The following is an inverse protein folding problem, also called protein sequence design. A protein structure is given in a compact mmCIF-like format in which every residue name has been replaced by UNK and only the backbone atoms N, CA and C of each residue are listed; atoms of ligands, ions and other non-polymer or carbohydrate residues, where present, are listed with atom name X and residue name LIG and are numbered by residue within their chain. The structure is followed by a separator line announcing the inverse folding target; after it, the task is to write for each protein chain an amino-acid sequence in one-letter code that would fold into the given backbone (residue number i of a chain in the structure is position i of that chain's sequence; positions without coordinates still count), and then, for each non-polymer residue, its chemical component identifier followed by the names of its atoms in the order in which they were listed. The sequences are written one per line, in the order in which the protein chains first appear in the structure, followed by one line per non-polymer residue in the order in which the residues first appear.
data_IF_938339235987
#
_entry.id   IF_938339235987
#
_cell.length_a   1.000
_cell.length_b   1.000
_cell.length_c   1.000
_cell.angle_alpha   90.00
_cell.angle_beta   90.00
_cell.angle_gamma   90.00
#
_symmetry.space_group_name_H-M   'P 1'
#
loop_
_entity.id
_entity.type
_entity.pdbx_description
1 polymer ?
#
# COMPACT_ATOMS: atom_id res chain seq x y z
N UNK A 1 -25.59 -4.82 18.33
CA UNK A 1 -24.30 -3.37 17.89
C UNK A 1 -23.00 -4.59 17.21
N UNK A 2 -22.73 -4.64 16.05
CA UNK A 2 -21.23 -5.44 16.36
C UNK A 2 -20.52 -4.36 16.86
N UNK A 3 -19.66 -5.40 17.21
CA UNK A 3 -18.22 -4.74 17.89
C UNK A 3 -17.40 -4.91 16.93
N UNK A 4 -17.83 -3.69 15.85
CA UNK A 4 -16.68 -3.53 14.87
C UNK A 4 -15.13 -2.97 15.31
N UNK A 5 -14.19 -4.33 15.34
CA UNK A 5 -12.74 -4.00 16.21
C UNK A 5 -11.90 -3.71 15.21
N UNK A 6 -11.83 -2.20 15.04
CA UNK A 6 -10.82 -0.89 14.73
C UNK A 6 -9.27 -1.45 14.52
N UNK A 7 -8.89 -2.05 14.23
CA UNK A 7 -7.37 -2.32 13.83
C UNK A 7 -6.49 -0.95 13.54
N UNK A 8 -5.89 -0.65 14.39
CA UNK A 8 -4.61 0.40 14.25
C UNK A 8 -3.78 -0.01 13.99
N UNK A 9 -3.14 0.71 12.23
CA UNK A 9 -1.74 0.37 11.93
C UNK A 9 -0.95 1.66 11.99
N UNK A 10 0.43 1.16 11.69
CA UNK A 10 1.34 2.41 11.67
C UNK A 10 1.90 2.31 10.45
N UNK A 11 2.11 3.46 9.89
CA UNK A 11 2.44 3.70 7.98
C UNK A 11 3.69 4.91 8.51
N UNK A 12 4.73 4.47 8.28
CA UNK A 12 6.11 5.33 8.87
C UNK A 12 6.32 5.87 6.95
N UNK A 13 6.23 7.62 7.26
CA UNK A 13 6.11 8.12 6.54
C UNK A 13 7.85 7.72 5.41
N UNK A 14 8.00 7.88 4.25
CA UNK A 14 9.45 7.51 3.09
C UNK A 14 10.61 9.25 3.96
N UNK A 15 10.49 9.69 4.69
CA UNK A 15 11.14 10.65 5.45
C UNK A 15 12.00 10.08 6.84
N UNK A 16 10.87 9.08 7.09
CA UNK A 16 11.95 8.40 8.34
C UNK A 16 13.02 7.94 7.83
N UNK A 17 14.17 7.97 8.90
CA UNK A 17 15.44 7.47 8.31
C UNK A 17 15.14 5.68 8.85
N UNK A 18 16.44 4.72 8.64
CA UNK A 18 15.52 3.27 8.94
C UNK A 18 15.76 3.23 11.05
N UNK A 19 16.98 3.74 10.92
CA UNK A 19 16.83 3.32 12.64
C UNK A 19 16.02 3.82 13.11
N UNK A 20 15.20 5.07 12.94
CA UNK A 20 14.11 5.49 13.58
C UNK A 20 12.94 4.69 12.90
N UNK A 21 13.07 4.17 12.02
CA UNK A 21 11.44 2.97 11.89
C UNK A 21 11.97 1.59 12.36
N UNK A 22 12.87 1.16 12.84
CA UNK A 22 13.29 0.69 14.14
C UNK A 22 13.30 0.74 15.54
N UNK A 23 13.11 2.12 15.86
CA UNK A 23 13.05 2.36 17.36
C UNK A 23 11.36 2.34 17.64
N UNK A 24 10.67 3.06 16.57
CA UNK A 24 9.35 3.28 16.64
C UNK A 24 8.56 1.66 16.58
N UNK A 25 9.12 1.03 15.74
CA UNK A 25 8.72 -0.60 15.65
C UNK A 25 8.93 -1.70 17.11
N UNK A 26 9.32 -1.17 17.31
CA UNK A 26 9.78 -1.47 18.91
C UNK A 26 8.40 -0.96 19.45
N UNK A 27 8.86 0.43 19.99
CA UNK A 27 7.70 0.99 20.75
C UNK A 27 6.14 0.48 20.31
N UNK A 28 5.55 0.31 19.14
CA UNK A 28 4.52 -0.32 18.59
C UNK A 28 4.00 -1.81 19.11
N UNK A 29 5.19 -2.23 19.26
CA UNK A 29 4.98 -3.38 19.60
C UNK A 29 4.61 -3.87 21.17
N UNK A 30 4.64 -3.00 22.04
CA UNK A 30 4.41 -2.82 23.31
C UNK A 30 3.10 -2.41 23.42
N UNK A 31 2.66 -1.39 22.37
CA UNK A 31 1.00 -0.48 22.11
C UNK A 31 0.11 -1.53 21.96
N UNK A 32 -1.15 -2.02 23.22
CA UNK A 32 -1.88 -2.65 22.87
C UNK A 32 -3.02 -2.88 21.47
N UNK A 33 -3.40 -1.16 21.51
CA UNK A 33 -4.49 -0.59 20.39
C UNK A 33 -3.83 -0.68 19.18
N UNK A 34 -2.31 -1.32 18.83
CA UNK A 34 -1.60 -1.37 17.45
C UNK A 34 -1.67 -2.20 17.25
N UNK A 35 -1.80 -2.82 15.85
CA UNK A 35 -1.73 -4.19 15.51
C UNK A 35 -0.89 -4.47 14.57
N UNK A 36 -0.41 -3.47 14.19
CA UNK A 36 0.67 -3.88 12.67
C UNK A 36 0.98 -1.97 12.39
N UNK A 37 2.46 -2.96 11.16
CA UNK A 37 3.03 -1.71 10.77
C UNK A 37 3.25 -2.43 9.94
N UNK A 38 3.06 -1.17 8.71
CA UNK A 38 3.39 -1.02 6.98
C UNK A 38 4.04 -0.02 6.47
N UNK A 39 5.38 -1.13 5.64
CA UNK A 39 6.15 -0.22 5.11
C UNK A 39 5.73 0.01 3.68
N UNK A 40 5.70 1.63 3.21
CA UNK A 40 5.91 1.53 1.93
C UNK A 40 7.31 1.86 1.41
N UNK A 41 6.82 1.14 0.00
CA UNK A 41 8.21 1.21 -1.08
C UNK A 41 8.16 2.23 -2.18
N UNK A 42 8.46 2.99 -2.51
CA UNK A 42 8.93 4.30 -3.78
C UNK A 42 10.15 4.39 -4.21
N UNK A 43 11.23 4.96 -4.47
CA UNK A 43 12.29 5.69 -4.64
C UNK A 43 13.87 5.26 -3.68
N UNK A 44 13.43 4.82 -2.50
CA UNK A 44 14.14 5.00 -1.13
C UNK A 44 14.38 4.22 -0.22
N UNK A 45 13.46 3.39 0.19
CA UNK A 45 13.86 2.58 1.05
C UNK A 45 13.09 1.26 0.56
N UNK A 46 13.80 -0.08 0.32
CA UNK A 46 13.40 -1.74 0.04
C UNK A 46 12.85 -2.25 1.19
N UNK A 47 11.50 -2.30 1.04
CA UNK A 47 10.62 -2.70 1.70
C UNK A 47 11.05 -3.63 2.90
N UNK A 48 11.07 -4.85 1.79
CA UNK A 48 11.68 -6.80 2.48
C UNK A 48 13.01 -6.24 3.62
N UNK A 49 13.98 -5.54 3.28
CA UNK A 49 15.08 -5.49 3.90
C UNK A 49 14.73 -4.45 5.03
N UNK A 50 13.75 -3.82 5.46
CA UNK A 50 13.15 -3.09 6.26
C UNK A 50 12.08 -3.57 7.23
N UNK A 51 11.07 -4.46 6.82
CA UNK A 51 10.28 -5.28 7.33
C UNK A 51 11.09 -6.52 8.11
N UNK A 52 12.01 -7.19 7.26
CA UNK A 52 12.83 -8.51 7.59
C UNK A 52 13.41 -8.30 9.25
N UNK A 53 14.21 -6.29 8.96
CA UNK A 53 14.74 -6.34 10.33
C UNK A 53 13.98 -5.74 11.66
N UNK A 54 12.57 -5.57 11.15
CA UNK A 54 11.15 -4.84 12.22
C UNK A 54 10.70 -6.03 12.40
N UNK A 55 11.17 -7.50 12.03
CA UNK A 55 10.62 -8.91 12.22
C UNK A 55 11.47 -9.61 13.54
N UNK A 56 12.24 -9.28 13.19
CA UNK A 56 13.05 -9.83 14.38
C UNK A 56 13.21 -8.89 15.80
N UNK A 57 12.99 -8.02 15.58
CA UNK A 57 12.69 -6.72 16.69
C UNK A 57 11.25 -6.89 17.55
N UNK A 58 10.62 -7.45 16.98
CA UNK A 58 9.16 -6.90 17.19
C UNK A 58 8.26 -9.00 17.44
N UNK A 59 7.34 -8.91 18.06
CA UNK A 59 7.12 -10.23 18.34
C UNK A 59 4.92 -10.67 18.07
N UNK A 60 4.38 -9.16 18.30
CA UNK A 60 3.49 -8.89 18.08
C UNK A 60 2.55 -8.58 16.91
N UNK A 61 2.79 -7.25 16.88
CA UNK A 61 2.83 -6.61 15.55
C UNK A 61 2.17 -7.46 13.91
N UNK A 62 1.74 -7.02 13.29
CA UNK A 62 1.61 -7.56 11.81
C UNK A 62 2.69 -7.01 11.32
N UNK A 63 3.03 -7.44 9.92
CA UNK A 63 4.14 -6.46 9.37
C UNK A 63 3.59 -6.57 7.95
N UNK A 64 3.05 -5.28 7.23
CA UNK A 64 2.53 -5.22 6.25
C UNK A 64 3.79 -4.26 5.32
N UNK A 65 3.83 -4.45 3.77
CA UNK A 65 3.93 -3.98 2.91
C UNK A 65 2.90 -2.63 2.10
N UNK A 66 3.02 -1.47 2.11
CA UNK A 66 2.21 -0.63 1.99
C UNK A 66 2.43 0.63 0.53
N UNK A 67 3.02 0.21 -0.48
CA UNK A 67 2.68 -0.99 -1.27
C UNK A 67 4.09 -1.36 -1.57
N UNK A 68 4.30 -2.69 -2.02
CA UNK A 68 5.21 -2.58 -2.90
C UNK A 68 4.48 -3.09 -4.74
N UNK A 69 5.65 -2.54 -5.08
CA UNK A 69 4.96 -2.41 -6.95
C UNK A 69 5.30 -4.05 -7.67
N UNK A 70 4.09 -4.31 -8.31
CA UNK A 70 4.38 -5.46 -9.41
C UNK A 70 5.12 -4.92 -10.50
N UNK A 71 5.49 -3.89 -11.06
CA UNK A 71 6.54 -3.74 -11.33
C UNK A 71 7.73 -3.78 -10.63
N UNK A 72 8.65 -4.06 -9.87
CA UNK A 72 9.71 -3.64 -8.72
C UNK A 72 10.50 -5.20 -8.60
N UNK A 73 9.71 -6.33 -8.65
CA UNK A 73 9.70 -7.31 -8.40
C UNK A 73 9.13 -8.49 -9.49
N UNK A 74 9.74 -9.74 -9.83
CA UNK A 74 8.67 -10.83 -10.01
C UNK A 74 7.29 -11.52 -9.67
N UNK A 75 7.02 -11.92 -9.66
CA UNK A 75 5.81 -12.80 -8.95
C UNK A 75 6.71 -13.90 -7.53
N UNK A 76 7.40 -14.58 -8.64
CA UNK A 76 8.43 -15.46 -8.25
C UNK A 76 9.46 -14.77 -6.97
N UNK A 77 10.21 -14.42 -7.40
CA UNK A 77 11.05 -13.19 -6.09
C UNK A 77 10.01 -12.38 -4.86
N UNK A 78 9.06 -11.74 -4.84
CA UNK A 78 8.19 -11.33 -4.15
C UNK A 78 7.57 -12.48 -3.15
N UNK A 79 7.25 -13.99 -4.16
CA UNK A 79 6.97 -15.54 -3.10
C UNK A 79 7.57 -15.92 -2.04
N UNK A 80 9.08 -15.38 -2.59
CA UNK A 80 10.16 -15.97 -1.20
C UNK A 80 10.48 -14.75 -0.68
N UNK A 81 10.68 -13.85 -0.93
CA UNK A 81 10.81 -12.63 -0.17
C UNK A 81 9.19 -12.84 0.83
N UNK A 82 8.30 -12.96 1.06
CA UNK A 82 7.17 -13.25 1.39
C UNK A 82 6.87 -14.40 2.37
N UNK A 83 7.36 -15.44 1.65
CA UNK A 83 7.65 -16.74 2.80
C UNK A 83 8.74 -16.68 3.59
N UNK A 84 10.36 -16.25 3.02
CA UNK A 84 11.08 -16.01 4.47
C UNK A 84 10.76 -14.94 4.95
N UNK A 85 10.07 -13.90 5.06
CA UNK A 85 9.60 -13.13 5.99
C UNK A 85 8.80 -13.67 6.99
N UNK A 86 7.82 -13.96 6.40
CA UNK A 86 6.40 -15.07 7.06
C UNK A 86 6.95 -15.94 8.58
N UNK A 87 8.07 -16.88 7.50
CA UNK A 87 8.88 -18.00 8.38
C UNK A 87 9.66 -17.04 9.57
N UNK A 88 10.26 -15.82 9.63
CA UNK A 88 11.17 -15.35 10.15
C UNK A 88 9.89 -14.53 11.80
N UNK A 89 8.70 -14.30 11.09
CA UNK A 89 8.33 -13.09 11.64
C UNK A 89 7.10 -13.78 12.30
N UNK A 90 6.87 -15.44 12.57
CA UNK A 90 5.96 -16.27 12.56
C UNK A 90 4.85 -15.93 12.66
N UNK A 91 4.46 -16.29 11.24
CA UNK A 91 3.01 -16.00 10.10
C UNK A 91 2.31 -14.37 10.63
N UNK A 92 3.14 -13.17 11.01
CA UNK A 92 2.59 -12.10 11.05
C UNK A 92 2.92 -11.45 9.71
N UNK A 93 2.86 -11.98 7.92
CA UNK A 93 3.04 -11.01 7.27
C UNK A 93 1.87 -10.82 6.79
N UNK A 94 1.68 -9.46 5.89
CA UNK A 94 0.74 -9.30 5.04
C UNK A 94 1.50 -8.87 3.60
N UNK A 95 0.93 -9.29 2.69
CA UNK A 95 1.98 -8.72 1.60
C UNK A 95 0.69 -7.45 0.89
N UNK A 96 1.20 -6.07 0.81
CA UNK A 96 0.34 -4.90 0.13
C UNK A 96 1.13 -4.80 -1.18
N UNK A 97 0.34 -4.76 -2.33
CA UNK A 97 0.85 -4.83 -3.49
C UNK A 97 0.03 -3.71 -4.35
N UNK A 98 0.74 -3.21 -5.07
CA UNK A 98 0.13 -1.76 -6.15
C UNK A 98 0.96 -2.19 -7.45
N UNK A 99 -0.08 -1.03 -8.51
CA UNK A 99 0.82 -0.91 -9.47
C UNK A 99 1.82 0.15 -9.78
N UNK A 100 2.10 0.55 -8.73
CA UNK A 100 2.92 1.82 -8.51
C UNK A 100 2.50 3.15 -9.49
N UNK A 101 3.22 4.13 -10.29
CA UNK A 101 2.78 4.65 -11.24
C UNK A 101 3.83 4.20 -12.23
N UNK A 102 3.40 4.80 -13.61
CA UNK A 102 4.61 4.91 -15.08
C UNK A 102 5.56 5.37 -14.64
N UNK A 103 6.11 6.29 -13.96
CA UNK A 103 6.75 7.40 -13.82
C UNK A 103 8.24 6.33 -13.14
N UNK A 104 7.90 5.66 -12.01
CA UNK A 104 8.24 4.84 -11.10
C UNK A 104 8.91 3.58 -11.73
N UNK A 105 7.55 2.54 -12.62
CA UNK A 105 8.07 1.46 -13.31
C UNK A 105 8.78 2.09 -14.48
N UNK A 106 8.83 2.90 -15.23
CA UNK A 106 9.61 3.23 -16.96
C UNK A 106 10.98 3.77 -16.28
N UNK A 107 11.04 5.15 -15.25
CA UNK A 107 12.48 5.94 -15.31
C UNK A 107 12.85 5.27 -14.19
N UNK A 108 12.66 4.36 -13.21
CA UNK A 108 13.07 4.12 -12.10
C UNK A 108 13.59 2.24 -12.31
N UNK A 109 12.77 1.82 -12.39
CA UNK A 109 13.05 -0.02 -12.76
C UNK A 109 12.98 0.04 -13.86
N UNK A 110 13.56 0.62 -14.80
CA UNK A 110 13.16 0.42 -16.66
C UNK A 110 12.19 -0.23 -16.50
N UNK A 111 11.08 -0.48 -16.58
CA UNK A 111 10.24 -1.31 -16.77
C UNK A 111 8.78 -0.45 -17.63
N UNK A 112 8.36 -1.13 -18.59
CA UNK A 112 7.26 -0.39 -19.18
C UNK A 112 5.98 -0.55 -18.54
N UNK A 113 5.00 0.57 -18.36
CA UNK A 113 4.24 0.60 -17.63
C UNK A 113 2.90 0.11 -18.74
N UNK A 114 2.36 -1.19 -18.71
CA UNK A 114 1.34 -1.76 -19.57
C UNK A 114 0.62 -2.61 -18.84
N UNK A 115 -0.76 -2.20 -19.33
CA UNK A 115 -1.50 -3.43 -18.76
C UNK A 115 -1.79 -3.48 -17.28
N UNK A 116 -1.73 -2.50 -16.38
CA UNK A 116 -1.36 -2.60 -15.01
C UNK A 116 -2.56 -3.74 -14.45
N UNK A 117 -4.15 -3.79 -14.91
CA UNK A 117 -4.73 -4.43 -14.55
C UNK A 117 -4.92 -5.43 -14.71
N UNK A 118 -4.63 -6.01 -15.75
CA UNK A 118 -4.70 -7.84 -16.24
C UNK A 118 -3.28 -8.17 -15.79
N UNK A 119 -2.05 -7.44 -15.79
CA UNK A 119 -1.31 -8.23 -14.99
C UNK A 119 -1.07 -8.10 -13.53
N UNK A 120 -1.71 -7.59 -12.89
CA UNK A 120 -1.50 -7.36 -11.20
C UNK A 120 -2.44 -8.80 -10.93
N UNK A 121 -3.49 -9.17 -12.04
CA UNK A 121 -4.86 -10.17 -12.15
C UNK A 121 -4.06 -11.02 -12.54
N UNK A 122 -2.58 -11.43 -12.78
CA UNK A 122 -1.83 -12.64 -13.39
C UNK A 122 -0.88 -12.77 -12.22
N UNK A 123 -0.81 -11.40 -11.67
CA UNK A 123 0.68 -11.38 -10.97
C UNK A 123 0.20 -11.80 -9.31
N UNK A 124 -1.03 -11.68 -8.83
CA UNK A 124 -1.88 -11.79 -7.71
C UNK A 124 -2.05 -13.82 -8.05
N UNK A 125 -2.42 -14.35 -8.62
CA UNK A 125 -2.20 -15.54 -8.97
C UNK A 125 -1.09 -16.31 -9.24
N UNK A 126 -0.11 -15.92 -9.78
CA UNK A 126 0.96 -16.54 -9.37
C UNK A 126 1.63 -16.94 -8.19
N UNK A 127 1.83 -15.56 -7.64
CA UNK A 127 1.94 -15.11 -5.85
C UNK A 127 1.11 -16.29 -5.22
N UNK A 128 -0.07 -16.18 -5.41
CA UNK A 128 -1.09 -17.38 -4.47
C UNK A 128 -0.65 -18.50 -4.64
N UNK A 129 -0.05 -19.24 -6.27
CA UNK A 129 -0.04 -20.38 -6.55
C UNK A 129 1.51 -21.07 -6.02
N UNK A 130 2.11 -20.12 -6.19
CA UNK A 130 3.69 -20.27 -5.69
C UNK A 130 3.97 -20.31 -4.19
N UNK A 131 3.43 -19.31 -3.27
CA UNK A 131 3.15 -19.49 -2.33
C UNK A 131 2.61 -20.57 -1.59
N UNK A 132 1.49 -21.09 -2.30
CA UNK A 132 0.96 -22.70 -1.87
C UNK A 132 1.79 -23.66 -1.76
N UNK A 133 2.97 -23.89 -2.13
CA UNK A 133 4.21 -24.62 -1.89
C UNK A 133 4.06 -26.15 -2.56
N UNK A 134 2.83 -25.95 -3.95
CA UNK A 134 2.89 -26.78 -4.59
C UNK A 134 3.93 -26.47 -5.78
N UNK A 135 4.32 -27.69 -6.59
CA UNK A 135 4.77 -27.36 -7.88
C UNK A 135 3.74 -27.51 -9.17
N UNK A 136 4.19 -26.46 -9.70
CA UNK A 136 3.12 -25.65 -10.92
C UNK A 136 4.00 -25.55 -11.62
N UNK A 137 2.92 -25.23 -12.75
CA UNK A 137 2.68 -24.79 -14.08
C UNK A 137 1.98 -23.97 -14.39
N UNK A 138 2.71 -22.36 -14.38
CA UNK A 138 1.27 -21.36 -14.95
C UNK A 138 2.02 -20.33 -16.08
N UNK A 139 0.63 -20.75 -17.32
CA UNK A 139 0.94 -20.23 -18.76
C UNK A 139 -0.24 -18.98 -18.87
N UNK A 140 0.77 -18.08 -18.38
CA UNK A 140 -0.42 -16.53 -18.56
C UNK A 140 0.32 -15.61 -19.42
N UNK A 141 -0.01 -14.64 -19.79
CA UNK A 141 0.34 -13.93 -21.16
C UNK A 141 1.37 -12.98 -20.70
N UNK A 142 1.74 -12.76 -19.67
CA UNK A 142 2.40 -11.70 -18.55
C UNK A 142 3.64 -12.75 -17.90
N UNK A 143 3.02 -13.76 -17.36
CA UNK A 143 3.82 -14.75 -16.25
C UNK A 143 3.92 -16.09 -16.91
N UNK A 144 4.77 -16.67 -17.04
CA UNK A 144 4.88 -18.34 -17.42
C UNK A 144 6.25 -18.60 -16.71
N UNK A 145 5.26 -20.35 -15.70
CA UNK A 145 6.71 -20.94 -14.61
C UNK A 145 5.84 -22.16 -15.29
N UNK A 146 6.98 -23.23 -15.28
CA UNK A 146 7.01 -24.93 -15.79
C UNK A 146 7.88 -25.45 -14.49
N UNK A 147 7.08 -26.83 -14.15
CA UNK A 147 7.41 -27.39 -13.21
C UNK A 147 8.41 -26.78 -12.20
N UNK A 148 8.02 -25.53 -11.96
CA UNK A 148 8.88 -25.15 -10.66
C UNK A 148 8.00 -25.27 -8.95
N UNK A 149 8.85 -25.35 -8.17
CA UNK A 149 8.14 -25.30 -6.80
C UNK A 149 9.24 -24.36 -6.15
N UNK A 150 8.56 -24.11 -4.85
CA UNK A 150 9.39 -22.97 -4.11
C UNK A 150 9.77 -24.06 -2.85
N UNK A 151 11.12 -23.52 -2.67
CA UNK A 151 11.77 -24.57 -1.95
C UNK A 151 11.78 -24.36 -0.53
N UNK A 152 11.41 -22.95 0.28
CA UNK A 152 11.18 -22.57 1.69
C UNK A 152 9.85 -22.07 1.38
N UNK A 153 8.94 -22.85 1.54
CA UNK A 153 7.31 -22.20 1.61
C UNK A 153 7.10 -21.35 3.08
N UNK A 154 6.20 -20.65 3.12
CA UNK A 154 5.44 -20.43 4.75
C UNK A 154 5.06 -21.69 5.45
N UNK A 155 5.42 -21.46 6.56
CA UNK A 155 4.37 -22.83 7.75
C UNK A 155 2.96 -22.46 7.45
N UNK A 156 2.50 -21.48 6.78
CA UNK A 156 0.91 -21.56 6.46
C UNK A 156 0.72 -21.60 5.09
N UNK A 157 -0.40 -21.95 4.70
CA UNK A 157 -1.13 -22.35 3.47
C UNK A 157 -1.16 -20.89 2.55
N UNK A 158 -1.46 -19.90 3.45
CA UNK A 158 -1.76 -18.88 2.65
C UNK A 158 -1.03 -17.46 3.53
N UNK A 159 -0.61 -16.35 2.34
CA UNK A 159 -0.21 -15.41 3.02
C UNK A 159 -1.17 -14.32 2.44
N UNK A 160 -1.84 -13.57 3.52
CA UNK A 160 -2.33 -12.71 2.86
C UNK A 160 -2.12 -11.48 2.07
N UNK A 161 -2.80 -11.51 0.80
CA UNK A 161 -2.73 -10.17 -0.12
C UNK A 161 -3.49 -9.25 -0.20
N UNK A 162 -2.76 -7.92 0.74
CA UNK A 162 -3.79 -6.69 0.29
C UNK A 162 -3.33 -5.85 -1.44
N UNK A 163 -4.72 -5.48 -1.89
CA UNK A 163 -4.38 -4.78 -2.98
C UNK A 163 -4.04 -2.77 -2.73
N UNK A 164 -3.84 -2.14 -2.92
CA UNK A 164 -3.79 -0.76 -3.16
C UNK A 164 -4.62 -0.51 -4.22
N UNK A 165 -5.46 -0.03 -4.20
CA UNK A 165 -6.58 0.86 -5.25
C UNK A 165 -6.77 1.81 -5.30
N UNK A 166 -6.83 2.58 -6.23
CA UNK A 166 -7.53 3.91 -6.51
C UNK A 166 -8.60 3.71 -7.42
N UNK A 167 -9.09 3.19 -8.30
CA UNK A 167 -9.78 3.26 -9.41
C UNK A 167 -10.91 2.17 -9.46
N UNK A 168 -12.31 2.41 -9.67
CA UNK A 168 -13.13 1.15 -9.41
C UNK A 168 -12.34 -0.55 -10.27
N UNK A 169 -11.69 -0.03 -11.37
CA UNK A 169 -11.32 -1.56 -12.00
C UNK A 169 -10.38 -2.63 -11.03
N UNK A 170 -9.24 -1.84 -10.16
CA UNK A 170 -8.37 -2.57 -9.66
C UNK A 170 -9.24 -2.40 -7.81
N UNK A 171 -10.43 -1.89 -7.85
CA UNK A 171 -10.95 -1.94 -6.40
C UNK A 171 -12.02 -3.10 -6.49
N UNK A 172 -12.77 -3.53 -7.70
CA UNK A 172 -13.23 -5.05 -8.44
C UNK A 172 -12.09 -6.27 -8.35
N UNK A 173 -10.85 -5.68 -8.97
CA UNK A 173 -10.15 -7.08 -8.70
C UNK A 173 -9.43 -7.24 -7.20
N UNK A 174 -9.11 -6.83 -6.43
CA UNK A 174 -9.09 -6.05 -5.06
C UNK A 174 -10.37 -7.49 -4.63
N UNK A 175 -11.65 -7.11 -4.66
CA UNK A 175 -12.55 -7.89 -4.03
C UNK A 175 -12.80 -9.29 -4.57
N UNK A 176 -12.19 -9.51 -5.89
CA UNK A 176 -12.17 -10.81 -6.60
C UNK A 176 -10.82 -11.83 -5.93
N UNK A 177 -10.10 -11.22 -6.02
CA UNK A 177 -8.96 -12.53 -5.89
C UNK A 177 -7.71 -12.29 -4.24
N UNK A 178 -7.50 -10.69 -3.62
CA UNK A 178 -6.98 -10.16 -2.79
C UNK A 178 -7.95 -10.67 -1.35
N UNK A 179 -7.60 -10.55 -0.17
CA UNK A 179 -7.73 -10.94 1.37
C UNK A 179 -8.22 -9.24 1.64
N UNK A 180 -7.87 -8.21 1.68
CA UNK A 180 -7.70 -6.99 1.88
C UNK A 180 -7.60 -5.95 0.51
N UNK A 181 -7.86 -4.89 1.02
CA UNK A 181 -8.17 -3.52 -0.06
C UNK A 181 -6.87 -2.54 1.06
N UNK A 182 -5.73 -1.44 0.34
CA UNK A 182 -5.84 -0.68 0.41
C UNK A 182 -5.78 0.37 0.27
N UNK A 183 -6.64 1.43 1.06
CA UNK A 183 -7.13 2.94 0.24
C UNK A 183 -6.51 3.97 1.30
N UNK A 184 -6.40 4.78 0.14
CA UNK A 184 -5.04 6.02 0.43
C UNK A 184 -5.52 7.23 -0.15
N UNK A 185 -5.25 8.35 0.56
CA UNK A 185 -5.99 9.89 -0.49
C UNK A 185 -7.42 9.48 -0.63
N UNK A 186 -8.58 9.55 -0.18
CA UNK A 186 -9.62 9.20 -0.77
C UNK A 186 -10.23 10.62 0.66
N UNK A 187 -11.25 11.23 -0.12
CA UNK A 187 -12.01 12.43 0.25
C UNK A 187 -13.05 11.40 0.95
N UNK A 188 -13.46 12.01 2.33
CA UNK A 188 -14.31 11.05 3.41
C UNK A 188 -15.91 10.89 2.42
N UNK A 189 -16.21 11.23 2.05
CA UNK A 189 -17.55 11.58 1.24
C UNK A 189 -17.30 9.79 0.27
N UNK A 190 -16.03 9.71 -0.64
CA UNK A 190 -15.93 9.13 -1.90
C UNK A 190 -15.42 7.90 -0.92
N UNK A 191 -14.90 7.85 0.47
CA UNK A 191 -14.23 7.07 1.33
C UNK A 191 -15.96 5.93 1.96
N UNK A 192 -16.60 6.75 1.78
CA UNK A 192 -17.35 6.01 2.69
C UNK A 192 -18.57 5.64 1.65
N UNK A 193 -18.43 5.96 0.07
CA UNK A 193 -19.02 5.41 -1.00
C UNK A 193 -18.30 4.41 -1.64
N UNK A 194 -16.93 4.20 -1.55
CA UNK A 194 -16.20 2.99 -1.55
C UNK A 194 -15.95 1.82 -0.59
N UNK A 195 -16.38 2.08 0.60
CA UNK A 195 -16.26 1.18 1.52
C UNK A 195 -17.97 0.14 1.28
N UNK A 196 -19.12 1.15 1.18
CA UNK A 196 -20.36 0.86 0.66
C UNK A 196 -20.64 -0.47 -0.33
N UNK A 197 -19.44 -0.14 -1.75
CA UNK A 197 -19.59 -0.77 -2.62
C UNK A 197 -18.32 -1.60 -2.39
N UNK A 198 -17.78 -1.95 -1.67
CA UNK A 198 -16.76 -3.43 -1.20
C UNK A 198 -17.44 -3.88 0.08
N UNK A 199 -18.68 -3.12 0.81
CA UNK A 199 -19.41 -4.46 1.66
C UNK A 199 -20.73 -5.18 0.81
N UNK A 200 -21.17 -4.24 -0.46
CA UNK A 200 -21.58 -4.99 -1.19
C UNK A 200 -21.69 -5.96 -2.07
N UNK A 201 -20.51 -6.13 -2.54
CA UNK A 201 -19.48 -7.05 -3.27
C UNK A 201 -19.51 -8.13 -2.72
N UNK A 202 -18.11 -8.39 -1.39
CA UNK A 202 -17.60 -8.92 -0.36
C UNK A 202 -19.29 -9.69 0.63
N UNK A 203 -20.14 -9.35 0.60
CA UNK A 203 -21.20 -9.68 1.13
C UNK A 203 -21.56 -10.78 0.41
N UNK A 204 -21.85 -10.76 -0.38
CA UNK A 204 -22.59 -11.51 -1.77
C UNK A 204 -21.89 -12.53 -1.83
N UNK A 205 -20.53 -12.52 -1.61
CA UNK A 205 -19.23 -13.62 -2.10
C UNK A 205 -19.03 -13.87 -0.52
N UNK A 206 -19.95 -13.92 1.03
CA UNK A 206 -19.15 -14.40 2.15
C UNK A 206 -17.71 -15.18 2.31
N UNK A 207 -16.88 -14.03 1.70
CA UNK A 207 -15.75 -14.35 1.88
C UNK A 207 -14.91 -12.94 2.88
N UNK A 208 -14.55 -13.53 3.84
CA UNK A 208 -13.69 -12.33 4.76
C UNK A 208 -13.13 -11.75 3.86
N UNK A 209 -13.08 -10.12 3.98
CA UNK A 209 -12.53 -9.61 3.19
C UNK A 209 -11.91 -8.41 4.47
N UNK A 210 -10.69 -7.70 4.22
CA UNK A 210 -10.35 -6.50 4.99
C UNK A 210 -10.17 -4.94 4.82
N UNK A 211 -10.53 -3.88 4.85
CA UNK A 211 -10.38 -2.79 4.44
C UNK A 211 -9.14 -2.34 4.71
N UNK A 212 -8.31 -1.69 4.63
CA UNK A 212 -7.14 -0.75 5.16
C UNK A 212 -7.57 0.49 4.63
N UNK A 213 -7.73 1.56 5.01
CA UNK A 213 -7.11 2.96 4.85
C UNK A 213 -5.99 3.80 5.67
N UNK A 214 -5.54 4.18 4.98
CA UNK A 214 -4.37 5.27 5.57
C UNK A 214 -4.22 6.57 5.32
N UNK A 215 -4.65 7.60 6.18
CA UNK A 215 -4.86 8.92 6.68
C UNK A 215 -3.40 9.33 6.65
N UNK A 216 -2.82 10.25 6.04
CA UNK A 216 -2.20 11.61 7.06
C UNK A 216 -1.91 11.70 7.59
N UNK A 217 -1.35 11.53 8.92
CA UNK A 217 -1.46 11.98 9.66
C UNK A 217 -0.19 12.71 10.82
N UNK A 218 -0.95 13.96 11.26
CA UNK A 218 0.31 14.68 11.97
C UNK A 218 0.20 15.00 12.83
N UNK A 219 0.36 15.10 14.11
CA UNK A 219 -0.49 15.74 15.60
C UNK A 219 1.26 16.25 16.39
N UNK A 220 0.68 17.34 16.43
CA UNK A 220 1.04 18.42 17.77
C UNK A 220 0.02 19.39 18.94
N UNK A 221 0.54 18.84 19.97
CA UNK A 221 -0.58 19.68 21.03
C UNK A 221 0.14 20.90 21.00
N UNK A 222 1.46 20.93 20.92
CA UNK A 222 1.47 22.55 21.12
C UNK A 222 1.71 23.60 19.61
N UNK A 223 1.89 22.85 18.57
CA UNK A 223 2.29 23.70 17.89
C UNK A 223 1.24 23.16 16.30
N UNK A 224 -0.33 23.21 16.49
CA UNK A 224 -1.14 22.88 15.76
C UNK A 224 -1.05 23.31 14.05
N UNK A 225 -0.88 24.21 14.32
CA UNK A 225 -0.44 25.08 12.84
C UNK A 225 1.07 23.91 11.97
N UNK A 226 1.78 23.76 12.74
CA UNK A 226 2.70 23.04 12.12
C UNK A 226 2.47 21.58 12.10
N UNK A 227 1.50 21.23 12.74
CA UNK A 227 1.24 19.35 12.29
C UNK A 227 0.05 20.08 11.08
N UNK A 228 -0.63 21.11 11.06
CA UNK A 228 -1.63 21.28 9.66
C UNK A 228 -0.59 21.37 8.50
N UNK A 229 0.49 22.23 8.39
CA UNK A 229 1.18 22.44 7.32
C UNK A 229 2.07 21.12 7.03
N UNK A 230 2.48 20.15 8.01
CA UNK A 230 3.11 18.78 7.65
C UNK A 230 2.42 17.96 6.75
N UNK A 231 0.45 17.72 7.12
CA UNK A 231 0.02 17.26 7.06
C UNK A 231 -0.16 17.81 5.02
N UNK A 232 -0.59 19.06 5.24
CA UNK A 232 -0.50 19.81 3.45
C UNK A 232 0.88 19.55 2.48
N UNK A 233 2.33 19.99 3.25
CA UNK A 233 3.35 19.28 2.49
C UNK A 233 3.73 17.87 2.34
N UNK A 234 2.64 16.73 2.75
CA UNK A 234 2.81 15.50 2.56
C UNK A 234 1.53 15.46 1.23
N UNK A 235 0.37 15.60 1.26
CA UNK A 235 -0.83 15.84 0.35
C UNK A 235 -0.16 16.56 -0.92
N UNK A 236 0.25 17.85 -1.00
CA UNK A 236 0.93 18.10 -1.98
C UNK A 236 2.01 17.42 -2.87
N UNK A 237 3.00 16.44 -2.35
CA UNK A 237 3.96 15.91 -2.71
C UNK A 237 3.00 14.66 -3.52
N UNK A 238 2.31 13.76 -2.62
CA UNK A 238 1.33 12.78 -3.24
C UNK A 238 0.82 13.33 -4.47
N UNK A 239 -0.18 14.33 -4.44
CA UNK A 239 -0.99 15.31 -6.02
C UNK A 239 0.41 15.38 -6.92
N UNK A 240 1.66 15.93 -6.33
CA UNK A 240 2.40 16.60 -7.67
C UNK A 240 3.00 15.58 -8.24
N UNK A 241 3.17 14.16 -7.88
CA UNK A 241 4.29 12.93 -8.23
C UNK A 241 3.28 11.47 -8.42
N UNK A 242 1.67 11.78 -8.19
CA UNK A 242 1.15 10.38 -7.99
C UNK A 242 -0.03 10.54 -9.41
N UNK A 243 0.17 10.29 -10.52
CA UNK A 243 -0.72 11.02 -11.24
C UNK A 243 -2.20 10.76 -10.98
N UNK A 244 -2.47 9.09 -10.81
CA UNK A 244 -4.03 8.73 -10.52
C UNK A 244 -4.33 9.34 -9.43
N UNK A 245 -3.64 9.49 -7.98
CA UNK A 245 -4.16 10.50 -7.25
C UNK A 245 -4.23 12.04 -7.23
N UNK A 246 -3.40 12.36 -8.54
CA UNK A 246 -4.05 13.87 -9.00
C UNK A 246 -5.41 13.55 -9.58
N UNK A 247 -5.74 13.10 -10.63
CA UNK A 247 -6.57 13.02 -11.59
C UNK A 247 -7.60 12.76 -10.43
N UNK A 248 -7.65 11.90 -9.21
CA UNK A 248 -8.77 11.59 -8.24
C UNK A 248 -9.11 12.22 -7.95
N UNK A 249 -8.57 13.39 -7.31
CA UNK A 249 -8.55 14.32 -6.52
C UNK A 249 -9.59 15.29 -7.31
N UNK A 250 -9.11 15.95 -8.28
CA UNK A 250 -9.53 16.54 -9.38
C UNK A 250 -11.01 16.73 -10.03
N UNK A 251 -10.97 15.39 -10.39
CA UNK A 251 -12.31 14.53 -10.15
C UNK A 251 -12.91 14.67 -9.34
N UNK A 252 -12.64 15.14 -8.02
CA UNK A 252 -13.56 15.12 -6.73
C UNK A 252 -13.57 16.80 -6.12
N UNK A 253 -13.77 17.88 -6.96
CA UNK A 253 -14.02 19.02 -6.38
C UNK A 253 -12.60 19.91 -6.28
N UNK A 254 -11.55 19.33 -6.50
CA UNK A 254 -10.01 19.81 -6.26
C UNK A 254 -8.94 19.79 -7.59
N UNK A 255 -10.27 20.29 -8.35
CA UNK A 255 -9.18 20.37 -9.83
C UNK A 255 -8.22 21.73 -10.27
N UNK A 256 -8.86 22.67 -9.45
CA UNK A 256 -8.13 24.09 -9.13
C UNK A 256 -6.93 24.08 -8.48
N UNK A 257 -7.16 23.42 -7.31
CA UNK A 257 -5.80 23.24 -6.45
C UNK A 257 -4.58 21.93 -7.23
N UNK A 258 -5.16 21.06 -7.31
CA UNK A 258 -4.05 20.01 -8.22
C UNK A 258 -3.85 20.67 -9.67
N UNK A 259 -4.35 21.63 -10.24
CA UNK A 259 -3.82 22.12 -11.25
C UNK A 259 -2.59 23.10 -10.60
N UNK A 260 -2.65 23.81 -9.37
CA UNK A 260 -1.85 25.03 -8.89
C UNK A 260 -0.25 24.21 -8.42
N UNK A 261 -0.85 23.32 -7.80
CA UNK A 261 0.05 22.22 -7.15
C UNK A 261 1.21 21.41 -8.65
N UNK A 262 0.14 21.70 -9.51
CA UNK A 262 1.13 20.99 -10.53
C UNK A 262 2.11 21.36 -11.36
N UNK A 263 1.46 23.05 -11.42
CA UNK A 263 2.35 23.89 -12.20
C UNK A 263 3.43 24.55 -11.39
N UNK A 264 3.57 24.32 -10.19
CA UNK A 264 4.41 25.11 -9.33
C UNK A 264 5.88 23.63 -9.29
N UNK A 265 5.04 22.70 -8.91
CA UNK A 265 6.25 21.25 -8.74
C UNK A 265 6.73 21.52 -10.22
N UNK A 266 6.10 21.66 -11.41
CA UNK A 266 6.81 21.23 -12.68
C UNK A 266 7.94 22.49 -12.90
N UNK A 267 7.14 24.11 -12.32
CA UNK A 267 8.49 25.21 -11.71
C UNK A 267 9.81 25.06 -11.05
N UNK A 268 9.65 24.72 -10.03
CA UNK A 268 10.08 25.15 -8.38
C UNK A 268 10.14 23.33 -7.78
N UNK A 269 9.92 22.26 -8.61
CA UNK A 269 10.03 21.41 -7.22
C UNK A 269 9.28 21.24 -6.25
N UNK A 270 9.59 20.60 -5.38
CA UNK A 270 8.73 20.27 -4.23
C UNK A 270 8.63 21.95 -3.61
N UNK A 271 9.07 22.58 -3.77
CA UNK A 271 8.90 23.84 -2.79
C UNK A 271 7.33 24.75 -3.19
N UNK A 272 7.25 25.09 -2.43
CA UNK A 272 6.05 25.83 -1.81
C UNK A 272 4.59 25.32 -2.47
N UNK A 273 4.54 24.06 -2.95
CA UNK A 273 3.76 23.02 -3.35
C UNK A 273 2.59 23.60 -2.45
N UNK A 274 2.76 22.67 -1.18
CA UNK A 274 2.13 23.00 0.08
C UNK A 274 1.09 24.46 0.27
N UNK A 275 1.95 25.43 -0.29
CA UNK A 275 1.03 26.75 0.16
C UNK A 275 -0.07 26.24 -1.33
N UNK A 276 -0.58 25.55 -2.06
CA UNK A 276 -1.96 25.23 -2.63
C UNK A 276 -2.60 24.72 -2.28
N UNK A 277 -2.35 23.58 -1.09
CA UNK A 277 -3.54 22.82 -0.38
C UNK A 277 -4.46 23.57 0.29
N UNK A 278 -5.54 23.92 -0.21
CA UNK A 278 -6.47 24.46 0.56
C UNK A 278 -6.67 23.66 2.55
N UNK A 279 -7.24 24.31 2.90
CA UNK A 279 -7.99 23.73 4.27
C UNK A 279 -9.24 22.65 4.00
N UNK A 280 -10.11 23.11 2.55
CA UNK A 280 -11.13 21.78 2.71
C UNK A 280 -10.21 20.62 1.88
N UNK A 281 -9.40 20.78 1.33
CA UNK A 281 -8.61 19.30 1.10
C UNK A 281 -8.23 18.98 2.45
N UNK A 282 -7.74 19.53 3.56
CA UNK A 282 -7.51 18.94 4.51
C UNK A 282 -8.53 18.40 5.24
N UNK A 283 -9.25 18.87 5.20
CA UNK A 283 -10.75 18.48 6.04
C UNK A 283 -11.36 17.58 5.17
N UNK A 284 -11.29 17.46 4.18
CA UNK A 284 -12.10 16.48 3.32
C UNK A 284 -11.85 14.71 3.55
#
# INVERSE_FOLDING_TARGET
MTNDIHHIGYNPSSLFKALDILKIARGLDTIDQVDSIWIPESWGREAFVMIGAVAVLTKRIKLGTSIVSMFSRTPATLSMAACTLDNISSNRTIIGIGASTPILAENWHGIKFEHPLKRMKEYIQCFNVICSGETIDFNGKFFKLKNIKIMHGSSRKKIPVFLGAVNPGMIRLATDLADGIILYLRPLDELKKTLKLIGSITSRKSKSFETCTVFITAVSNKHPNLARLRAAKTLAFYVAVGKYYSQFLASHGFESEVRQITIEYQKHGAQNISNFVTDAMLDS
#
